data_IF_848663603544
#
_entry.id   IF_848663603544
#
_cell.length_a   1.000
_cell.length_b   1.000
_cell.length_c   1.000
_cell.angle_alpha   90.00
_cell.angle_beta   90.00
_cell.angle_gamma   90.00
#
_symmetry.space_group_name_H-M   'P 1'
#
loop_
_entity.id
_entity.type
_entity.pdbx_description
1 polymer ?
#
# COMPACT_ATOMS: atom_id res chain seq x y z
N UNK A 1 -19.96 22.53 -12.00
CA UNK A 1 -19.97 20.80 -11.34
C UNK A 1 -21.49 20.28 -11.40
N UNK A 2 -21.88 19.85 -13.14
CA UNK A 2 -22.47 18.41 -12.86
C UNK A 2 -22.10 17.79 -13.81
N UNK A 3 -21.71 17.00 -12.36
CA UNK A 3 -21.39 15.36 -12.93
C UNK A 3 -22.47 14.63 -11.84
N UNK A 4 -23.44 14.12 -12.38
CA UNK A 4 -23.53 13.08 -11.27
C UNK A 4 -22.69 12.05 -11.37
N UNK A 5 -22.34 11.28 -10.12
CA UNK A 5 -21.61 10.27 -9.95
C UNK A 5 -22.34 9.07 -10.84
N UNK A 6 -21.72 8.42 -11.82
CA UNK A 6 -22.13 7.96 -12.15
C UNK A 6 -21.94 6.47 -11.68
N UNK A 7 -22.94 5.46 -11.40
CA UNK A 7 -22.44 4.09 -10.75
C UNK A 7 -22.02 3.10 -11.45
N UNK A 8 -20.68 2.64 -11.77
CA UNK A 8 -19.94 2.18 -12.24
C UNK A 8 -20.51 0.55 -11.51
N UNK A 9 -20.49 -0.20 -12.34
CA UNK A 9 -20.64 -1.88 -11.72
C UNK A 9 -19.31 -2.34 -12.99
N UNK A 10 -18.25 -3.12 -12.00
CA UNK A 10 -17.48 -3.81 -12.40
C UNK A 10 -17.38 -5.30 -12.04
N UNK A 11 -17.46 -6.41 -13.19
CA UNK A 11 -17.64 -7.71 -13.01
C UNK A 11 -16.18 -8.09 -13.11
N UNK A 12 -15.38 -8.70 -12.65
CA UNK A 12 -14.25 -9.59 -12.95
C UNK A 12 -13.77 -11.13 -12.93
N UNK A 13 -12.99 -11.48 -12.97
CA UNK A 13 -12.65 -12.93 -12.68
C UNK A 13 -11.27 -13.24 -12.50
N UNK A 14 -10.51 -13.38 -11.54
CA UNK A 14 -9.31 -12.94 -11.36
C UNK A 14 -8.82 -14.48 -10.38
N UNK A 15 -7.30 -14.36 -10.45
CA UNK A 15 -6.82 -15.18 -9.40
C UNK A 15 -5.52 -14.85 -8.93
N UNK A 16 -4.95 -15.10 -8.09
CA UNK A 16 -4.01 -15.01 -6.86
C UNK A 16 -3.28 -16.46 -6.84
N UNK A 17 -1.36 -15.98 -6.44
CA UNK A 17 -0.53 -16.95 -6.17
C UNK A 17 0.07 -15.99 -5.10
N UNK A 18 0.46 -16.66 -4.26
CA UNK A 18 0.93 -15.88 -2.82
C UNK A 18 1.36 -17.45 -2.40
N UNK A 19 2.70 -16.45 -1.40
CA UNK A 19 4.08 -16.95 -0.89
C UNK A 19 4.31 -16.24 0.59
N UNK A 20 3.53 -17.12 1.57
CA UNK A 20 3.83 -16.38 2.68
C UNK A 20 4.52 -17.19 3.95
N UNK A 21 5.75 -16.41 4.66
CA UNK A 21 6.89 -17.40 5.11
C UNK A 21 6.78 -16.65 7.21
N UNK A 22 5.84 -15.43 6.77
CA UNK A 22 6.18 -14.47 8.16
C UNK A 22 5.77 -15.40 9.02
N UNK A 23 6.31 -14.93 10.88
CA UNK A 23 6.20 -16.17 11.44
C UNK A 23 5.30 -15.32 12.37
N UNK A 24 4.38 -14.07 11.76
CA UNK A 24 2.99 -14.07 12.04
C UNK A 24 2.54 -13.05 11.46
N UNK A 25 1.08 -13.01 11.13
CA UNK A 25 0.08 -12.69 9.82
C UNK A 25 -0.09 -10.50 10.27
N UNK A 26 -0.22 -10.63 11.32
CA UNK A 26 -0.45 -8.75 12.14
C UNK A 26 0.65 -8.12 12.16
N UNK A 27 1.47 -9.12 12.70
CA UNK A 27 2.54 -8.29 13.36
C UNK A 27 4.29 -8.80 12.82
N UNK A 28 4.84 -9.03 11.68
CA UNK A 28 5.70 -10.41 11.34
C UNK A 28 6.69 -9.10 12.05
N UNK A 29 8.02 -10.37 12.58
CA UNK A 29 9.05 -10.09 12.88
C UNK A 29 10.37 -10.40 12.10
N UNK A 30 10.02 -11.63 10.92
CA UNK A 30 10.80 -12.20 10.24
C UNK A 30 9.79 -12.96 9.32
N UNK A 31 10.56 -13.13 7.99
CA UNK A 31 9.84 -13.66 6.42
C UNK A 31 9.42 -12.93 5.47
N UNK A 32 8.86 -13.61 5.01
CA UNK A 32 8.33 -12.55 3.15
C UNK A 32 7.10 -13.33 3.13
N UNK A 33 6.58 -12.17 2.71
CA UNK A 33 4.98 -12.20 1.51
C UNK A 33 5.24 -11.31 0.33
N UNK A 34 4.92 -12.44 -0.60
CA UNK A 34 4.95 -12.26 -1.78
C UNK A 34 3.37 -12.54 -2.65
N UNK A 35 2.43 -11.51 -2.99
CA UNK A 35 1.38 -12.39 -3.49
C UNK A 35 1.96 -11.58 -5.10
N UNK A 36 0.99 -12.61 -6.21
CA UNK A 36 1.17 -11.68 -7.39
C UNK A 36 -0.60 -12.17 -7.73
N UNK A 37 -1.84 -11.13 -7.96
CA UNK A 37 -2.81 -11.19 -8.51
C UNK A 37 -3.04 -10.69 -9.61
N UNK A 38 -3.91 -11.21 -10.41
CA UNK A 38 -3.95 -11.07 -11.66
C UNK A 38 -5.88 -11.33 -11.96
N UNK A 39 -6.49 -10.06 -12.71
CA UNK A 39 -7.62 -10.03 -12.59
C UNK A 39 -8.62 -9.56 -14.10
N UNK A 40 -9.19 -10.18 -14.64
CA UNK A 40 -9.99 -9.73 -16.10
C UNK A 40 -10.95 -9.85 -15.76
N UNK A 41 -11.94 -7.98 -16.09
CA UNK A 41 -12.98 -7.95 -16.43
C UNK A 41 -13.73 -7.41 -17.93
N UNK A 42 -14.44 -9.01 -18.15
CA UNK A 42 -14.51 -9.04 -20.06
C UNK A 42 -15.75 -8.17 -19.78
N UNK A 43 -16.26 -8.02 -21.26
CA UNK A 43 -17.69 -8.04 -21.39
C UNK A 43 -18.67 -8.40 -21.39
N UNK A 44 -18.13 -9.31 -21.87
CA UNK A 44 -19.67 -10.59 -21.42
C UNK A 44 -19.95 -10.76 -20.17
N UNK A 45 -19.54 -10.26 -19.09
CA UNK A 45 -19.83 -10.01 -17.70
C UNK A 45 -20.49 -8.90 -17.33
N UNK A 46 -20.83 -7.76 -18.39
CA UNK A 46 -21.42 -6.72 -17.96
C UNK A 46 -20.95 -5.86 -18.24
N UNK A 47 -19.22 -5.75 -18.36
CA UNK A 47 -18.79 -4.31 -18.19
C UNK A 47 -18.56 -3.49 -19.59
N UNK A 48 -18.51 -2.23 -19.14
CA UNK A 48 -18.88 -1.54 -20.63
C UNK A 48 -17.41 -1.68 -21.85
N UNK A 49 -16.18 -1.90 -20.84
CA UNK A 49 -14.94 -2.09 -21.57
C UNK A 49 -14.17 -3.18 -21.13
N UNK A 50 -13.21 -4.00 -22.20
CA UNK A 50 -12.21 -4.72 -21.28
C UNK A 50 -11.37 -4.18 -20.61
N UNK A 51 -10.86 -4.92 -19.76
CA UNK A 51 -9.40 -4.49 -18.53
C UNK A 51 -9.32 -5.45 -17.96
N UNK A 52 -7.78 -5.13 -17.59
CA UNK A 52 -7.45 -6.79 -16.64
C UNK A 52 -6.65 -5.73 -15.35
N UNK A 53 -6.29 -6.22 -14.48
CA UNK A 53 -5.54 -5.74 -13.10
C UNK A 53 -4.32 -6.56 -12.78
N UNK A 54 -3.11 -6.12 -12.84
CA UNK A 54 -2.25 -7.02 -12.23
C UNK A 54 -1.77 -6.35 -10.90
N UNK A 55 -1.94 -6.69 -9.79
CA UNK A 55 -1.37 -6.37 -8.46
C UNK A 55 -0.35 -7.37 -8.06
N UNK A 56 0.90 -6.64 -7.64
CA UNK A 56 2.23 -7.19 -6.96
C UNK A 56 2.72 -6.59 -5.83
N UNK A 57 2.71 -7.31 -4.45
CA UNK A 57 3.10 -6.96 -3.61
C UNK A 57 4.16 -7.86 -2.88
N UNK A 58 5.38 -7.54 -2.58
CA UNK A 58 6.55 -8.19 -1.56
C UNK A 58 6.61 -7.13 -0.29
N UNK A 59 6.34 -7.93 0.64
CA UNK A 59 6.72 -7.81 2.18
C UNK A 59 8.03 -8.47 2.66
N UNK A 60 8.52 -7.80 3.18
CA UNK A 60 9.92 -8.85 3.54
C UNK A 60 10.46 -8.14 4.96
N UNK A 61 10.24 -8.80 6.22
CA UNK A 61 10.35 -8.62 7.65
C UNK A 61 11.90 -8.91 7.98
N UNK A 62 12.70 -8.29 8.76
CA UNK A 62 14.15 -8.96 9.26
C UNK A 62 14.57 -8.33 10.12
N UNK A 63 14.38 -9.18 11.52
CA UNK A 63 14.95 -9.02 13.11
C UNK A 63 16.44 -8.15 12.89
N UNK A 64 16.69 -6.97 13.33
CA UNK A 64 18.26 -6.60 13.16
C UNK A 64 19.09 -6.52 14.23
N UNK A 65 18.21 -6.41 15.16
CA UNK A 65 19.10 -6.49 16.91
C UNK A 65 17.59 -6.72 17.87
N UNK A 66 18.05 -6.81 18.80
CA UNK A 66 16.78 -6.60 20.01
C UNK A 66 15.98 -5.80 20.11
N UNK A 67 14.72 -6.22 19.98
CA UNK A 67 13.38 -5.07 19.72
C UNK A 67 13.14 -4.68 18.58
N UNK A 68 14.06 -4.30 17.10
CA UNK A 68 14.35 -3.94 16.30
C UNK A 68 14.10 -4.62 15.05
N UNK A 69 13.11 -4.37 13.99
CA UNK A 69 12.57 -5.08 12.80
C UNK A 69 12.54 -4.14 11.63
N UNK A 70 12.71 -4.66 10.67
CA UNK A 70 13.60 -3.79 9.85
C UNK A 70 11.94 -4.62 8.84
N UNK A 71 11.45 -3.78 7.88
CA UNK A 71 10.09 -3.62 7.18
C UNK A 71 10.12 -3.55 6.13
N UNK A 72 10.04 -4.02 5.06
CA UNK A 72 10.23 -3.74 3.68
C UNK A 72 8.80 -3.70 3.05
N UNK A 73 8.05 -2.54 2.54
CA UNK A 73 6.82 -2.92 1.95
C UNK A 73 7.18 -2.20 0.37
N UNK A 74 7.19 -3.40 -0.91
CA UNK A 74 6.78 -3.18 -2.23
C UNK A 74 5.55 -3.30 -3.13
N UNK A 75 4.18 -2.47 -3.19
CA UNK A 75 3.62 -2.33 -4.15
C UNK A 75 3.81 -2.12 -5.50
N UNK A 76 2.93 -2.56 -6.75
CA UNK A 76 2.68 -2.11 -7.61
C UNK A 76 1.85 -3.01 -8.30
N UNK A 77 0.88 -1.56 -8.97
CA UNK A 77 -0.83 -2.09 -9.32
C UNK A 77 -0.67 -1.50 -11.09
N UNK A 78 -0.92 -2.11 -12.03
CA UNK A 78 -0.74 -2.27 -13.71
C UNK A 78 -2.70 -2.72 -13.80
N UNK A 79 -2.87 -1.53 -14.75
CA UNK A 79 -4.24 -1.87 -15.27
C UNK A 79 -3.85 -1.39 -16.68
N UNK A 80 -4.72 -2.39 -17.51
CA UNK A 80 -4.55 -2.26 -19.03
C UNK A 80 -5.47 -2.51 -19.96
N UNK A 81 -6.02 -1.86 -20.91
CA UNK A 81 -7.28 -1.77 -21.65
C UNK A 81 -7.88 -0.36 -21.20
N UNK A 82 -9.11 -0.35 -21.14
CA UNK A 82 -9.90 0.80 -21.34
C UNK A 82 -10.54 0.64 -19.96
N UNK A 83 -9.27 0.23 -18.68
CA UNK A 83 -10.02 0.75 -17.33
C UNK A 83 -10.37 2.44 -16.91
N UNK A 84 -12.09 1.88 -16.33
CA UNK A 84 -12.43 2.79 -15.91
C UNK A 84 -11.85 3.81 -14.62
N UNK A 85 -12.10 4.75 -14.53
CA UNK A 85 -11.54 5.92 -13.49
C UNK A 85 -11.73 5.23 -12.20
N UNK A 86 -12.77 4.82 -11.43
CA UNK A 86 -12.90 4.71 -10.14
C UNK A 86 -12.34 3.10 -9.74
N UNK A 87 -11.87 2.55 -11.33
CA UNK A 87 -10.82 1.50 -10.95
C UNK A 87 -9.28 1.59 -11.47
N UNK A 88 -8.80 2.86 -11.50
CA UNK A 88 -7.71 3.42 -11.61
C UNK A 88 -7.08 2.65 -10.04
N UNK A 89 -5.50 2.73 -9.98
CA UNK A 89 -4.92 2.68 -8.83
C UNK A 89 -4.85 3.68 -8.24
N UNK A 90 -4.85 4.00 -7.09
CA UNK A 90 -4.77 5.03 -6.16
C UNK A 90 -3.29 5.45 -5.14
N UNK A 91 -2.54 6.14 -4.97
CA UNK A 91 -1.82 6.17 -3.81
C UNK A 91 -2.18 6.75 -3.16
N UNK A 92 -1.34 6.46 -1.57
CA UNK A 92 -1.82 6.99 -0.39
C UNK A 92 -2.90 6.48 0.08
N UNK A 93 -3.34 6.94 1.09
CA UNK A 93 -4.34 5.79 2.36
C UNK A 93 -3.21 5.72 3.94
N UNK A 94 -4.26 4.39 4.31
CA UNK A 94 -3.69 4.18 5.62
C UNK A 94 -2.39 3.35 5.52
N UNK A 95 -2.11 2.61 4.94
CA UNK A 95 -0.74 1.57 4.88
C UNK A 95 0.07 2.00 4.20
N UNK A 96 0.09 2.51 3.08
CA UNK A 96 1.44 2.85 2.19
C UNK A 96 1.19 4.36 2.11
N UNK A 97 2.00 5.15 1.76
CA UNK A 97 2.04 6.81 1.07
C UNK A 97 1.48 7.42 2.17
N UNK A 98 1.67 7.19 4.02
CA UNK A 98 0.91 7.69 4.94
C UNK A 98 1.11 8.89 5.04
N UNK A 99 0.18 10.08 4.91
CA UNK A 99 0.08 11.61 4.79
C UNK A 99 -0.23 11.91 3.36
N UNK A 100 -0.30 11.06 2.40
CA UNK A 100 -1.35 11.61 1.54
C UNK A 100 -2.56 11.13 1.38
N UNK A 101 -3.65 12.11 1.07
CA UNK A 101 -5.22 11.87 0.90
C UNK A 101 -5.04 10.63 -0.23
N UNK A 102 -5.59 9.25 0.15
CA UNK A 102 -6.46 8.36 -0.76
C UNK A 102 -7.09 8.44 -2.08
N UNK A 103 -6.06 8.40 -3.16
CA UNK A 103 -6.55 8.63 -4.39
C UNK A 103 -6.52 10.46 -4.81
N UNK A 104 -5.55 11.10 -4.34
CA UNK A 104 -5.30 12.37 -4.36
C UNK A 104 -4.76 12.08 -5.80
N UNK A 105 -3.56 11.80 -6.34
CA UNK A 105 -2.98 11.08 -6.94
C UNK A 105 -3.22 9.51 -7.43
N UNK A 106 -3.59 9.68 -9.03
CA UNK A 106 -4.67 8.33 -9.50
C UNK A 106 -3.77 8.78 -10.67
N UNK A 107 -3.47 7.04 -11.64
CA UNK A 107 -3.17 7.05 -12.77
C UNK A 107 -3.60 5.56 -13.38
N UNK A 108 -2.95 5.14 -13.92
CA UNK A 108 -3.30 3.89 -14.99
C UNK A 108 -2.58 2.69 -14.21
N UNK A 109 -1.17 3.35 -13.56
CA UNK A 109 -0.42 2.39 -12.68
C UNK A 109 0.17 2.89 -11.72
N UNK A 110 0.53 2.47 -10.62
CA UNK A 110 1.27 2.98 -9.56
C UNK A 110 2.44 1.93 -9.21
N UNK A 111 3.61 2.38 -8.28
CA UNK A 111 4.74 1.97 -8.29
C UNK A 111 4.89 2.63 -6.42
N UNK A 112 4.89 1.88 -5.44
CA UNK A 112 5.38 2.07 -4.03
C UNK A 112 6.22 1.45 -3.59
N UNK A 113 6.77 2.03 -2.79
CA UNK A 113 7.80 1.12 -1.78
C UNK A 113 7.93 1.86 -0.44
N UNK A 114 8.16 1.11 0.38
CA UNK A 114 8.29 1.83 1.51
C UNK A 114 9.48 1.07 2.70
N UNK A 115 9.93 1.61 3.34
CA UNK A 115 10.99 1.00 4.74
C UNK A 115 10.48 1.43 5.85
N UNK A 116 10.38 0.49 6.40
CA UNK A 116 9.85 1.15 8.28
C UNK A 116 10.87 0.31 9.45
N UNK A 117 11.30 0.84 9.69
CA UNK A 117 12.04 0.57 11.33
C UNK A 117 11.33 0.44 12.19
N UNK A 118 10.99 -0.44 13.12
CA UNK A 118 10.30 -0.95 14.31
C UNK A 118 10.82 -0.99 15.60
N UNK A 119 11.12 -0.60 16.24
CA UNK A 119 11.54 -0.38 17.47
C UNK A 119 10.88 -0.59 18.43
N UNK A 120 10.48 -2.03 19.73
CA UNK A 120 10.10 -2.26 20.57
C UNK A 120 11.08 -1.25 22.03
N UNK A 121 10.52 -0.48 22.18
CA UNK A 121 11.39 0.08 23.64
C UNK A 121 10.83 0.20 25.07
N UNK A 122 9.92 -0.01 25.26
CA UNK A 122 9.41 -0.97 26.99
C UNK A 122 8.43 -1.42 27.12
N UNK A 123 8.29 -2.14 28.02
CA UNK A 123 7.20 -3.25 27.77
C UNK A 123 6.17 -3.04 26.95
N UNK A 124 5.24 -2.83 26.93
CA UNK A 124 3.99 -2.58 25.41
C UNK A 124 3.95 -1.97 24.53
N UNK A 125 5.30 -0.67 25.04
CA UNK A 125 5.35 0.42 23.77
C UNK A 125 6.79 0.31 22.81
N UNK A 126 6.27 0.90 21.83
CA UNK A 126 7.24 0.71 20.43
C UNK A 126 7.19 2.32 19.48
N UNK A 127 7.98 2.41 18.69
CA UNK A 127 7.99 3.21 17.96
C UNK A 127 8.26 2.85 16.76
N UNK A 128 8.07 3.74 15.34
CA UNK A 128 8.27 3.36 13.88
C UNK A 128 8.65 4.51 13.57
N UNK A 129 9.83 4.26 12.68
CA UNK A 129 9.73 5.50 11.75
C UNK A 129 9.92 4.60 10.27
N UNK A 130 9.45 5.25 9.56
CA UNK A 130 9.38 5.17 7.54
C UNK A 130 9.84 6.18 6.81
N UNK A 131 10.56 5.69 5.59
CA UNK A 131 10.76 6.70 4.86
C UNK A 131 9.86 5.90 3.51
N UNK A 132 9.47 6.31 2.43
CA UNK A 132 8.57 6.01 1.15
C UNK A 132 8.79 6.49 0.11
N UNK A 133 8.59 5.84 -0.73
CA UNK A 133 8.76 7.07 -2.33
C UNK A 133 7.40 5.93 -2.94
N UNK A 134 6.37 6.74 -3.93
CA UNK A 134 5.37 6.68 -4.35
C UNK A 134 5.66 7.49 -6.13
N UNK A 135 4.87 6.43 -7.11
CA UNK A 135 4.53 6.80 -8.23
C UNK A 135 3.68 6.68 -9.00
N UNK A 136 2.70 7.69 -9.75
CA UNK A 136 1.78 6.86 -10.77
C UNK A 136 2.07 7.25 -12.15
N UNK A 137 1.86 6.96 -12.61
CA UNK A 137 2.35 7.04 -14.43
C UNK A 137 1.26 6.20 -14.88
N UNK A 138 1.36 7.08 -16.39
CA UNK A 138 -0.05 6.46 -17.43
C UNK A 138 0.63 5.22 -18.16
N UNK A 139 1.54 5.04 -18.99
CA UNK A 139 2.22 4.22 -18.89
C UNK A 139 3.91 3.90 -18.71
N UNK A 140 4.51 3.03 -18.79
CA UNK A 140 6.08 2.47 -18.45
C UNK A 140 6.76 3.81 -19.50
N UNK A 141 6.23 4.10 -20.31
CA UNK A 141 7.22 5.63 -21.63
C UNK A 141 6.90 6.96 -20.46
N UNK A 142 5.88 7.09 -20.20
CA UNK A 142 5.30 8.43 -19.42
C UNK A 142 6.22 7.95 -18.03
N UNK A 143 6.39 7.32 -17.27
CA UNK A 143 7.56 7.27 -15.87
C UNK A 143 8.59 8.47 -15.95
N UNK A 144 8.18 9.08 -15.00
CA UNK A 144 9.40 10.03 -14.52
C UNK A 144 9.97 9.87 -13.14
N UNK A 145 11.09 9.76 -13.00
CA UNK A 145 11.24 10.12 -11.63
C UNK A 145 11.01 11.32 -10.67
N UNK A 146 11.30 12.32 -11.52
CA UNK A 146 10.96 13.68 -11.39
C UNK A 146 9.29 13.71 -10.50
N UNK A 147 8.39 12.69 -10.80
CA UNK A 147 6.79 13.15 -9.88
C UNK A 147 7.04 11.79 -9.26
N UNK A 148 7.90 11.37 -8.60
CA UNK A 148 8.43 10.59 -7.15
C UNK A 148 7.99 11.51 -6.07
N UNK A 149 6.83 11.05 -5.55
CA UNK A 149 5.95 11.20 -4.39
C UNK A 149 7.16 10.67 -2.99
N UNK A 150 7.95 11.50 -2.63
CA UNK A 150 8.46 11.08 -1.08
C UNK A 150 7.58 10.76 0.25
N UNK A 151 7.66 9.76 1.10
CA UNK A 151 7.19 9.98 1.94
C UNK A 151 7.86 9.62 3.14
N UNK A 152 7.72 9.82 4.92
CA UNK A 152 8.42 9.88 5.99
C UNK A 152 7.36 9.79 7.15
N UNK A 153 7.85 9.43 7.99
CA UNK A 153 6.76 9.86 8.99
C UNK A 153 7.14 9.23 10.56
N UNK A 154 6.99 9.13 11.46
CA UNK A 154 6.85 8.14 12.93
C UNK A 154 5.76 7.88 13.35
N UNK A 155 5.17 7.30 14.39
CA UNK A 155 4.28 6.13 14.68
C UNK A 155 4.78 5.79 16.22
N UNK A 156 3.94 5.86 16.95
CA UNK A 156 3.84 4.93 18.28
C UNK A 156 2.83 3.97 17.97
N UNK A 157 3.42 2.69 18.79
CA UNK A 157 2.63 1.64 18.61
C UNK A 157 3.00 1.21 19.94
N UNK A 158 1.15 0.70 20.40
CA UNK A 158 1.11 0.39 21.93
C UNK A 158 0.76 -1.41 21.62
N UNK A 159 1.25 -2.08 22.37
CA UNK A 159 1.24 -3.90 22.14
C UNK A 159 -0.04 -4.01 23.30
N UNK A 160 -1.57 -3.42 22.28
CA UNK A 160 -2.77 -4.27 23.29
C UNK A 160 -3.12 -5.63 23.84
N UNK A 161 -2.43 -6.70 22.79
CA UNK A 161 -2.93 -8.24 22.65
C UNK A 161 -1.02 -8.54 22.20
N UNK A 162 -0.87 -9.60 22.98
CA UNK A 162 0.36 -10.32 22.04
C UNK A 162 0.02 -10.12 20.11
N UNK A 163 1.31 -9.14 19.62
CA UNK A 163 1.34 -8.60 18.66
C UNK A 163 0.03 -8.54 17.50
N UNK A 164 -0.81 -7.64 18.54
CA UNK A 164 -1.50 -7.07 18.01
C UNK A 164 -1.73 -5.55 18.63
N UNK A 165 -1.41 -4.67 18.03
CA UNK A 165 -0.64 -3.00 18.49
C UNK A 165 -2.03 -2.14 17.66
N UNK A 166 -2.23 -0.92 18.98
CA UNK A 166 -3.06 0.04 18.45
C UNK A 166 -1.49 1.16 17.81
N UNK A 167 -1.83 1.65 16.53
CA UNK A 167 -1.00 2.63 15.95
C UNK A 167 -1.56 3.82 15.79
N UNK A 168 -0.62 4.54 16.25
CA UNK A 168 -1.00 6.22 15.87
C UNK A 168 0.37 6.38 14.94
N UNK A 169 -0.01 6.63 13.59
CA UNK A 169 0.90 7.26 12.78
C UNK A 169 1.14 8.94 12.70
N UNK A 170 2.13 9.57 12.11
CA UNK A 170 2.16 10.91 11.41
C UNK A 170 2.65 10.94 10.67
N UNK A 171 2.56 10.74 9.36
CA UNK A 171 2.98 11.25 7.90
C UNK A 171 3.06 12.29 7.43
N UNK A 172 4.31 12.49 6.78
CA UNK A 172 4.47 13.33 5.93
C UNK A 172 4.54 12.95 4.32
N UNK A 173 4.42 13.97 3.82
CA UNK A 173 4.23 14.10 2.13
C UNK A 173 4.57 15.80 1.47
N UNK A 174 4.83 15.61 0.45
CA UNK A 174 5.04 16.73 -0.51
C UNK A 174 3.21 17.49 -0.24
N UNK A 175 4.24 19.01 0.42
CA UNK A 175 3.28 19.88 1.04
C UNK A 175 1.74 19.03 1.82
N UNK A 176 1.69 18.05 2.11
CA UNK A 176 0.53 17.73 3.06
C UNK A 176 1.28 16.94 4.18
N UNK A 177 0.71 16.49 5.08
CA UNK A 177 0.71 15.44 6.83
C UNK A 177 -0.73 14.81 6.79
N UNK A 178 -0.07 14.33 7.44
CA UNK A 178 -1.98 13.36 8.28
C UNK A 178 -1.27 12.58 9.10
N UNK A 179 -2.07 12.87 9.99
CA UNK A 179 -2.75 11.85 11.36
C UNK A 179 -3.56 10.81 11.31
N UNK A 180 -2.56 9.41 11.24
CA UNK A 180 -3.69 8.20 11.14
C UNK A 180 -3.98 7.12 12.90
N UNK A 181 -5.13 6.62 13.29
CA UNK A 181 -4.90 5.77 14.13
C UNK A 181 -5.38 4.91 13.18
N UNK A 182 -4.83 3.53 13.72
CA UNK A 182 -4.98 1.96 13.07
C UNK A 182 -4.96 1.04 14.44
N UNK A 183 -5.19 -0.72 14.18
CA UNK A 183 -5.27 -1.25 14.67
C UNK A 183 -3.99 -2.48 13.82
N UNK A 184 -3.24 -2.73 14.56
CA UNK A 184 -2.23 -4.11 13.68
C UNK A 184 -1.51 -2.83 12.76
N UNK A 185 0.14 -3.81 12.50
CA UNK A 185 0.74 -2.64 11.07
C UNK A 185 0.66 -2.31 9.82
N UNK A 186 0.94 -1.72 9.82
CA UNK A 186 0.50 -1.35 8.21
C UNK A 186 0.91 -2.32 7.16
N UNK A 187 1.39 -2.91 7.10
CA UNK A 187 2.11 -4.31 6.65
C UNK A 187 2.85 -5.74 7.15
#
# INVERSE_FOLDING_TARGET
LNGAAKSTLSVGVGGSISYDTRDFQTNSYKGVYLKLEQSLYPCFLGNKDVFYTTDVLADIYQKVWKGGILAIDIHAKFTFGDTPWTMMPKLGGSLRMRGYYEGQYRDRNVGEIQVELRQHVWKRNGVVFWVGAGNVFHDFRSFKWSHTLPNYGLGYRWEFKKRVNVRLDYGFGKGQSGFLFNINEAF
#
